data_IF_118755804085
#
_entry.id   IF_118755804085
#
_cell.length_a   1.000
_cell.length_b   1.000
_cell.length_c   1.000
_cell.angle_alpha   90.00
_cell.angle_beta   90.00
_cell.angle_gamma   90.00
#
_symmetry.space_group_name_H-M   'P 1'
#
loop_
_entity.id
_entity.type
_entity.pdbx_description
1 polymer ?
#
# COMPACT_ATOMS: atom_id res chain seq x y z
N UNK A 1 20.32 14.48 -8.83
CA UNK A 1 19.38 14.48 -8.00
C UNK A 1 20.02 13.73 -6.35
N UNK A 2 19.82 14.42 -5.65
CA UNK A 2 20.39 13.37 -4.38
C UNK A 2 19.91 12.23 -3.88
N UNK A 3 20.82 11.36 -3.84
CA UNK A 3 19.88 10.12 -2.76
C UNK A 3 19.68 10.85 -1.71
N UNK A 4 18.50 9.62 -1.15
CA UNK A 4 18.14 10.81 0.37
C UNK A 4 18.65 10.07 1.61
N UNK A 5 19.28 10.99 2.51
CA UNK A 5 20.28 10.49 3.99
C UNK A 5 19.46 9.78 4.30
N UNK A 6 19.94 8.90 4.72
CA UNK A 6 19.75 7.81 5.85
C UNK A 6 18.53 8.32 6.97
N UNK A 7 17.35 8.63 7.07
CA UNK A 7 17.24 9.25 8.14
C UNK A 7 16.30 10.50 8.18
N UNK A 8 16.07 11.06 6.91
CA UNK A 8 15.12 11.94 6.32
C UNK A 8 13.42 11.33 5.92
N UNK A 9 12.54 12.12 6.20
CA UNK A 9 11.38 11.32 5.71
C UNK A 9 11.29 12.27 4.41
N UNK A 10 10.94 11.21 3.63
CA UNK A 10 10.68 11.35 1.82
C UNK A 10 9.56 12.02 2.05
N UNK A 11 9.98 13.61 1.42
CA UNK A 11 8.41 14.28 1.11
C UNK A 11 7.24 13.63 0.44
N UNK A 12 6.16 13.98 1.00
CA UNK A 12 4.71 13.57 0.71
C UNK A 12 4.39 14.27 -0.56
N UNK A 13 3.99 13.26 -1.33
CA UNK A 13 3.31 13.95 -2.85
C UNK A 13 1.80 14.16 -2.95
N UNK A 14 1.03 14.99 -3.23
CA UNK A 14 -0.78 14.73 -3.29
C UNK A 14 -1.06 13.50 -3.69
N UNK A 15 -2.03 12.82 -3.80
CA UNK A 15 -2.18 11.28 -4.70
C UNK A 15 -3.58 11.56 -5.35
N UNK A 16 -4.39 11.99 -4.31
CA UNK A 16 -5.47 12.42 -4.55
C UNK A 16 -6.68 12.57 -3.46
N UNK A 17 -7.79 12.22 -3.32
CA UNK A 17 -8.78 12.43 -2.64
C UNK A 17 -9.88 11.24 -2.42
N UNK A 18 -10.11 10.72 -1.04
CA UNK A 18 -11.28 9.42 -1.04
C UNK A 18 -12.18 10.01 -1.43
N UNK A 19 -13.04 9.08 -1.81
CA UNK A 19 -14.94 9.28 -2.04
C UNK A 19 -15.72 10.58 -1.37
N UNK A 20 -14.74 9.95 0.19
CA UNK A 20 -14.82 10.99 1.37
C UNK A 20 -14.69 12.41 2.09
N UNK A 21 -13.18 12.61 1.00
CA UNK A 21 -12.60 13.54 0.89
C UNK A 21 -11.86 13.36 1.88
N UNK A 22 -11.08 12.27 2.07
CA UNK A 22 -10.13 12.50 2.75
C UNK A 22 -8.81 12.81 1.87
N UNK A 23 -7.49 13.53 2.06
CA UNK A 23 -6.67 13.41 1.31
C UNK A 23 -5.64 12.33 1.62
N UNK A 24 -5.22 11.83 0.13
CA UNK A 24 -4.36 10.72 -0.02
C UNK A 24 -3.00 11.07 -0.38
N UNK A 25 -2.06 10.96 0.34
CA UNK A 25 -0.51 11.72 -0.27
C UNK A 25 0.07 9.86 -0.34
N UNK A 26 1.37 10.16 -1.43
CA UNK A 26 2.26 8.99 -1.47
C UNK A 26 3.72 9.82 -0.80
N UNK A 27 4.34 8.49 0.07
CA UNK A 27 5.64 8.47 0.46
C UNK A 27 7.07 7.61 -1.01
N UNK A 28 7.41 8.24 -1.52
CA UNK A 28 9.34 7.62 -2.40
C UNK A 28 9.46 7.56 -1.51
N UNK A 29 10.04 5.86 -1.54
CA UNK A 29 10.93 5.57 -0.86
C UNK A 29 11.98 4.99 -2.07
N UNK A 30 13.79 5.18 -1.99
CA UNK A 30 14.91 4.99 -2.20
C UNK A 30 16.38 4.50 -1.75
N UNK A 31 16.58 3.42 -2.37
CA UNK A 31 17.59 2.83 -1.80
C UNK A 31 18.90 2.94 -2.67
N UNK A 32 19.84 3.27 -2.33
CA UNK A 32 21.39 3.03 -3.10
C UNK A 32 21.48 2.25 -4.01
N UNK A 33 21.08 0.85 -4.57
CA UNK A 33 20.82 0.43 -4.99
C UNK A 33 20.11 0.27 -6.64
N UNK A 34 19.15 1.33 -6.48
CA UNK A 34 18.45 1.81 -7.13
C UNK A 34 17.07 1.40 -7.68
N UNK A 35 16.55 0.42 -6.46
CA UNK A 35 14.93 0.46 -6.34
C UNK A 35 14.33 1.40 -5.56
N UNK A 36 13.00 1.95 -6.57
CA UNK A 36 12.49 2.75 -5.81
C UNK A 36 11.07 2.27 -5.07
N UNK A 37 10.03 2.55 -4.15
CA UNK A 37 9.17 2.16 -3.45
C UNK A 37 8.46 3.26 -3.50
N UNK A 38 6.36 3.16 -3.84
CA UNK A 38 5.78 4.45 -3.79
C UNK A 38 4.97 3.63 -2.86
N UNK A 39 4.45 4.48 -1.53
CA UNK A 39 3.76 3.93 -0.31
C UNK A 39 2.68 4.94 -0.70
N UNK A 40 1.38 4.56 -0.50
CA UNK A 40 0.33 5.75 0.04
C UNK A 40 -0.38 5.32 1.54
N UNK A 41 -0.93 6.73 1.72
CA UNK A 41 -1.03 7.10 3.41
C UNK A 41 -2.35 5.94 3.59
N UNK A 42 -2.98 5.61 2.75
CA UNK A 42 -4.61 5.08 2.78
C UNK A 42 -3.89 3.66 2.75
N UNK A 43 -4.10 2.82 3.86
CA UNK A 43 -4.16 1.32 4.00
C UNK A 43 -2.31 0.71 3.76
N UNK A 44 -1.51 2.19 3.85
CA UNK A 44 0.00 1.91 3.72
C UNK A 44 0.50 0.78 2.39
N UNK A 45 -0.76 1.62 1.46
CA UNK A 45 -0.23 0.52 0.14
C UNK A 45 0.62 0.74 -0.32
N UNK A 46 1.30 -0.27 -1.09
CA UNK A 46 2.38 -0.15 -1.91
C UNK A 46 1.91 0.32 -3.50
N UNK A 47 2.02 1.29 -4.30
CA UNK A 47 1.41 1.38 -5.47
C UNK A 47 2.44 1.19 -6.57
N UNK A 48 3.58 1.52 -6.69
CA UNK A 48 4.10 0.96 -7.42
C UNK A 48 5.40 0.67 -6.77
N UNK A 49 6.35 -0.42 -7.11
CA UNK A 49 7.67 -0.87 -6.98
C UNK A 49 8.76 -0.89 -8.64
N UNK A 50 9.38 -0.12 -8.54
CA UNK A 50 10.26 0.25 -9.50
C UNK A 50 11.79 -0.60 -9.29
N UNK A 51 12.23 -1.90 -9.92
CA UNK A 51 13.08 -2.36 -9.76
C UNK A 51 14.05 -2.73 -10.64
N UNK A 52 15.92 -2.63 -10.81
CA UNK A 52 16.29 -2.84 -12.08
C UNK A 52 16.37 -4.14 -12.55
N UNK A 53 16.67 -4.19 -13.37
CA UNK A 53 16.47 -5.55 -14.26
C UNK A 53 18.43 -5.70 -14.70
N UNK A 54 18.41 -6.89 -15.10
CA UNK A 54 20.08 -7.04 -14.77
C UNK A 54 20.81 -6.13 -15.75
N UNK A 55 20.46 -5.21 -16.40
CA UNK A 55 20.52 -4.58 -17.22
C UNK A 55 21.13 -3.15 -16.73
N UNK A 56 20.48 -2.78 -15.45
CA UNK A 56 20.11 -1.73 -14.60
C UNK A 56 18.89 -0.62 -14.69
N UNK A 57 17.99 -0.93 -15.84
CA UNK A 57 16.89 -0.87 -16.47
C UNK A 57 15.81 -1.09 -15.28
N UNK A 58 14.77 0.29 -14.40
CA UNK A 58 13.61 -0.17 -13.59
C UNK A 58 12.84 0.24 -14.23
N UNK A 59 12.10 -1.39 -14.07
CA UNK A 59 10.38 -1.31 -14.11
C UNK A 59 9.71 -1.06 -13.22
N UNK A 60 8.11 -1.08 -13.25
CA UNK A 60 7.26 -1.35 -11.74
C UNK A 60 6.82 -2.53 -12.41
N UNK A 61 6.86 -3.06 -10.85
CA UNK A 61 6.58 -4.69 -11.24
C UNK A 61 5.63 -5.57 -10.03
N UNK A 62 4.49 -4.00 -9.70
CA UNK A 62 3.45 -4.85 -9.10
C UNK A 62 2.11 -4.11 -9.55
N UNK A 63 1.17 -4.81 -9.37
CA UNK A 63 -0.22 -4.31 -10.27
C UNK A 63 -0.71 -3.66 -9.33
N UNK A 64 -1.24 -2.67 -9.88
CA UNK A 64 -1.78 -1.33 -8.75
C UNK A 64 -2.51 -0.37 -9.64
N UNK A 65 -3.15 0.94 -9.59
CA UNK A 65 -4.04 2.01 -10.08
C UNK A 65 -3.48 3.25 -10.19
N UNK A 66 -3.55 4.20 -11.32
CA UNK A 66 -2.82 5.35 -11.37
C UNK A 66 -3.68 6.49 -10.43
N UNK A 67 -4.38 6.38 -9.61
CA UNK A 67 -5.28 7.22 -8.56
C UNK A 67 -6.38 6.37 -7.74
N UNK A 68 -6.33 7.46 -6.38
CA UNK A 68 -7.07 6.22 -5.24
C UNK A 68 -8.60 6.41 -5.48
N UNK A 69 -8.88 6.41 -6.58
CA UNK A 69 -10.41 6.07 -7.01
C UNK A 69 -10.23 4.66 -7.70
N UNK A 70 -9.30 4.10 -8.42
CA UNK A 70 -9.08 2.74 -8.47
C UNK A 70 -9.05 1.67 -7.62
N UNK A 71 -8.27 2.82 -6.34
CA UNK A 71 -8.02 1.39 -5.28
C UNK A 71 -9.47 1.86 -4.60
N UNK A 72 -10.13 2.58 -4.83
CA UNK A 72 -12.00 2.46 -4.11
C UNK A 72 -13.08 2.00 -4.96
N UNK A 73 -12.06 1.55 -6.27
CA UNK A 73 -13.51 0.72 -7.08
C UNK A 73 -13.72 -0.87 -6.68
N UNK A 74 -14.35 -1.83 -7.65
CA UNK A 74 -14.96 -3.06 -7.21
C UNK A 74 -13.78 -4.09 -8.05
N UNK A 75 -12.93 -3.09 -9.06
CA UNK A 75 -12.04 -3.88 -9.17
C UNK A 75 -10.70 -4.38 -8.64
N UNK A 76 -10.51 -3.24 -7.47
CA UNK A 76 -9.73 -3.76 -6.56
C UNK A 76 -9.59 -4.83 -5.84
N UNK A 77 -8.68 -5.76 -6.61
CA UNK A 77 -8.93 -7.02 -5.70
C UNK A 77 -7.53 -7.31 -4.44
N UNK A 78 -7.64 -6.28 -3.52
CA UNK A 78 -6.52 -5.92 -2.28
C UNK A 78 -4.67 -5.42 -2.99
N UNK A 79 -5.10 -5.17 -4.22
CA UNK A 79 -3.53 -4.92 -5.01
C UNK A 79 -2.59 -3.86 -4.06
N UNK A 80 -1.70 -4.64 -3.65
CA UNK A 80 -0.24 -3.35 -2.55
C UNK A 80 -1.02 -3.73 -1.50
N UNK A 81 -2.32 -4.01 -0.89
CA UNK A 81 -2.77 -3.56 0.23
C UNK A 81 -2.13 -4.24 1.82
N UNK A 82 -1.80 -3.25 2.89
CA UNK A 82 -1.86 -4.03 4.17
C UNK A 82 -2.82 -4.46 4.27
N UNK A 83 -2.91 -5.98 4.80
CA UNK A 83 -4.36 -6.28 5.12
C UNK A 83 -4.22 -6.49 7.05
N UNK A 84 -5.41 -6.40 7.43
CA UNK A 84 -5.63 -6.12 9.06
C UNK A 84 -6.85 -6.16 9.22
N UNK A 85 -7.67 -6.35 10.54
CA UNK A 85 -6.20 -6.89 11.51
C UNK A 85 -6.15 -8.33 11.71
N UNK A 86 -6.70 -9.37 10.91
CA UNK A 86 -7.08 -10.27 10.82
C UNK A 86 -6.71 -10.88 9.43
N UNK A 87 -5.09 -11.34 8.57
CA UNK A 87 -5.71 -11.61 7.06
C UNK A 87 -6.12 -13.24 6.89
N UNK A 88 -6.77 -13.31 6.03
CA UNK A 88 -7.27 -14.21 5.23
C UNK A 88 -8.47 -14.93 5.83
N UNK A 89 -8.90 -16.14 5.97
CA UNK A 89 -10.37 -16.65 6.75
C UNK A 89 -10.39 -17.16 7.97
N UNK A 90 -11.63 -16.21 8.59
CA UNK A 90 -11.51 -16.87 10.21
C UNK A 90 -13.24 -17.61 9.83
N UNK A 91 -12.96 -19.07 10.76
CA UNK A 91 -13.95 -20.19 9.99
C UNK A 91 -15.63 -19.36 10.44
N UNK A 92 -16.64 -19.28 9.84
CA UNK A 92 -17.25 -18.62 10.18
C UNK A 92 -18.02 -17.54 11.01
N UNK A 93 -16.91 -16.49 10.46
CA UNK A 93 -16.77 -15.30 11.19
C UNK A 93 -16.77 -15.15 12.58
N UNK A 94 -16.19 -16.55 13.07
CA UNK A 94 -16.69 -16.49 14.60
C UNK A 94 -15.12 -16.99 15.22
N UNK A 95 -14.74 -16.57 16.59
CA UNK A 95 -13.60 -16.95 17.58
C UNK A 95 -14.19 -16.55 19.02
N UNK A 96 -13.47 -17.20 19.73
CA UNK A 96 -13.12 -17.48 21.03
C UNK A 96 -11.99 -16.49 21.50
N UNK A 97 -12.14 -15.72 22.18
CA UNK A 97 -10.69 -15.20 23.53
C UNK A 97 -11.42 -15.34 24.42
N UNK A 98 -10.48 -15.67 25.63
CA UNK A 98 -10.75 -15.21 27.08
C UNK A 98 -12.39 -15.62 27.60
N UNK A 99 -12.73 -16.63 26.86
CA UNK A 99 -14.25 -17.42 27.20
C UNK A 99 -15.14 -16.62 26.39
N UNK A 100 -14.84 -15.27 26.00
CA UNK A 100 -16.10 -14.78 24.90
C UNK A 100 -16.13 -14.73 23.79
N UNK A 101 -16.95 -14.99 22.92
CA UNK A 101 -17.72 -15.54 21.54
C UNK A 101 -17.53 -14.27 21.17
N UNK A 102 -16.72 -13.89 19.66
CA UNK A 102 -16.79 -12.66 19.60
C UNK A 102 -17.30 -13.05 17.46
N UNK A 103 -18.24 -12.59 16.90
CA UNK A 103 -18.69 -12.96 15.40
C UNK A 103 -18.56 -11.25 14.86
N UNK A 104 -17.89 -11.87 13.53
CA UNK A 104 -17.27 -11.03 12.69
C UNK A 104 -18.33 -10.57 11.38
N UNK A 105 -18.68 -9.82 10.57
CA UNK A 105 -19.14 -9.66 9.30
C UNK A 105 -18.37 -10.96 8.43
N UNK A 106 -19.40 -11.25 7.52
CA UNK A 106 -19.74 -12.34 6.58
C UNK A 106 -19.67 -11.78 5.24
#
# INVERSE_FOLDING_TARGET
MTSPVLGEIPAAEAFGKTKDGHAVELYTLRNANGLIAKVMTRGATLVQLYVPDKNGKADDVVLGFDDVSGYESEDNQYFGCTTGRVCNRIAKGKFSLEGKEYTLAI
#
